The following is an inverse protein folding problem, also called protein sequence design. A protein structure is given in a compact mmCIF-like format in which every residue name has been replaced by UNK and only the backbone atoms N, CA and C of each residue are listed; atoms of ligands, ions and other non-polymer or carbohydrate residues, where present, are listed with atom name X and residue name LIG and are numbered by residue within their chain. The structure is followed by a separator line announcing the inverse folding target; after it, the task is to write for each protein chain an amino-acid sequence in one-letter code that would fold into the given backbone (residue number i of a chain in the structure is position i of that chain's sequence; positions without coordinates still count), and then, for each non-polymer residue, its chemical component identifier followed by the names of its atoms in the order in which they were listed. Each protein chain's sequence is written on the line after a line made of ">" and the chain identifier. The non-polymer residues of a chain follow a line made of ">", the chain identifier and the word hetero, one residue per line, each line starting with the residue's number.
data_IF_195189470760
#
_entry.id   IF_195189470760
#
_cell.length_a   1.000
_cell.length_b   1.000
_cell.length_c   1.000
_cell.angle_alpha   90.00
_cell.angle_beta   90.00
_cell.angle_gamma   90.00
#
_symmetry.space_group_name_H-M   'P 1'
#
loop_
_entity.id
_entity.type
_entity.pdbx_description
1 polymer ?
#
# COMPACT_ATOMS: atom_id res chain seq x y z
N UNK A 1 -26.62 -71.24 -10.92
CA UNK A 1 -25.26 -70.39 -11.59
C UNK A 1 -24.38 -71.20 -10.36
N UNK A 2 -22.81 -71.35 -11.58
CA UNK A 2 -22.28 -71.70 -10.21
C UNK A 2 -21.51 -70.88 -9.36
N UNK A 3 -21.22 -71.83 -8.53
CA UNK A 3 -19.81 -70.66 -7.34
C UNK A 3 -18.66 -70.26 -8.23
N UNK A 4 -18.11 -70.37 -9.07
CA UNK A 4 -17.22 -69.92 -10.09
C UNK A 4 -17.25 -68.65 -10.79
N UNK A 5 -18.81 -68.26 -11.04
CA UNK A 5 -19.42 -66.72 -11.31
C UNK A 5 -19.75 -66.10 -10.42
N UNK A 6 -19.77 -66.01 -9.53
CA UNK A 6 -20.49 -65.62 -8.02
C UNK A 6 -18.72 -64.57 -7.64
N UNK A 7 -17.65 -65.69 -7.33
CA UNK A 7 -16.61 -65.23 -7.17
C UNK A 7 -15.96 -64.44 -7.94
N UNK A 8 -16.30 -64.31 -9.13
CA UNK A 8 -15.71 -63.61 -10.53
C UNK A 8 -16.48 -62.10 -10.45
N UNK A 9 -17.90 -62.42 -10.24
CA UNK A 9 -18.37 -60.90 -9.54
C UNK A 9 -18.06 -59.74 -8.21
N UNK A 10 -17.44 -60.85 -7.17
CA UNK A 10 -16.70 -60.34 -6.64
C UNK A 10 -15.71 -59.76 -6.51
N UNK A 11 -14.92 -60.22 -7.29
CA UNK A 11 -13.34 -59.98 -7.35
C UNK A 11 -13.67 -58.72 -8.22
N UNK A 12 -14.48 -58.72 -9.77
CA UNK A 12 -14.61 -57.52 -10.42
C UNK A 12 -15.24 -55.99 -9.33
N UNK A 13 -16.19 -56.32 -8.51
CA UNK A 13 -16.80 -55.59 -7.50
C UNK A 13 -15.66 -54.62 -6.46
N UNK A 14 -14.63 -55.52 -5.66
CA UNK A 14 -13.63 -55.08 -5.08
C UNK A 14 -12.94 -54.54 -6.17
N UNK A 15 -12.52 -54.83 -7.59
CA UNK A 15 -11.16 -54.22 -8.08
C UNK A 15 -11.98 -52.66 -8.51
N UNK A 16 -13.13 -52.76 -8.63
CA UNK A 16 -13.97 -51.40 -8.89
C UNK A 16 -13.93 -50.36 -7.61
N UNK A 17 -14.02 -50.97 -6.92
CA UNK A 17 -13.91 -50.51 -5.45
C UNK A 17 -12.48 -49.91 -5.68
N UNK A 18 -11.15 -50.29 -5.43
CA UNK A 18 -9.97 -49.65 -5.25
C UNK A 18 -9.66 -48.68 -6.50
N UNK A 19 -10.23 -48.78 -7.61
CA UNK A 19 -10.25 -47.52 -8.31
C UNK A 19 -10.98 -46.22 -8.42
N UNK A 20 -11.78 -46.28 -7.62
CA UNK A 20 -12.37 -44.74 -6.25
C UNK A 20 -11.42 -43.94 -5.61
N UNK A 21 -10.44 -44.69 -5.14
CA UNK A 21 -9.49 -44.39 -4.17
C UNK A 21 -8.49 -43.03 -4.74
N UNK A 22 -8.27 -43.12 -5.66
CA UNK A 22 -7.02 -42.64 -6.34
C UNK A 22 -7.21 -41.31 -7.11
N UNK A 23 -8.05 -40.13 -6.42
CA UNK A 23 -8.05 -38.76 -6.62
C UNK A 23 -8.16 -38.13 -5.63
N UNK A 24 -7.70 -38.43 -4.24
CA UNK A 24 -7.63 -37.04 -3.13
C UNK A 24 -6.83 -35.85 -3.86
N UNK A 25 -6.83 -35.29 -4.75
CA UNK A 25 -6.22 -34.00 -5.29
C UNK A 25 -6.69 -33.15 -3.69
N UNK A 26 -5.60 -32.53 -3.45
CA UNK A 26 -5.48 -32.35 -1.97
C UNK A 26 -5.84 -30.80 -2.30
N UNK A 27 -6.86 -30.65 -1.90
CA UNK A 27 -7.89 -29.52 -1.86
C UNK A 27 -7.15 -28.79 -0.63
N UNK A 28 -6.54 -27.45 -1.60
CA UNK A 28 -5.35 -26.36 -0.89
C UNK A 28 -6.47 -25.65 -0.05
N UNK A 29 -6.65 -25.92 1.19
CA UNK A 29 -7.29 -25.65 2.04
C UNK A 29 -6.94 -23.94 1.95
N UNK A 30 -7.93 -23.19 1.54
CA UNK A 30 -7.59 -21.54 0.52
C UNK A 30 -7.79 -20.78 1.98
N UNK A 31 -6.41 -20.31 2.00
CA UNK A 31 -6.17 -19.39 3.01
C UNK A 31 -6.94 -18.02 3.23
N UNK A 32 -8.58 -17.60 3.98
CA UNK A 32 -8.98 -16.60 3.80
C UNK A 32 -8.01 -15.55 4.57
N UNK A 33 -7.96 -13.60 3.84
CA UNK A 33 -7.41 -12.64 4.10
C UNK A 33 -7.93 -11.62 4.18
N UNK A 34 -8.36 -10.99 5.31
CA UNK A 34 -9.14 -9.46 4.93
C UNK A 34 -8.10 -8.81 5.43
N UNK A 35 -7.55 -7.88 3.89
CA UNK A 35 -7.12 -7.10 3.62
C UNK A 35 -8.05 -5.38 3.60
N UNK A 36 -7.59 -4.55 4.22
CA UNK A 36 -8.02 -3.09 4.58
C UNK A 36 -6.54 -2.42 4.10
N UNK A 37 -6.84 -1.74 2.67
CA UNK A 37 -6.11 -0.80 2.58
C UNK A 37 -6.38 0.38 2.83
N UNK A 38 -5.41 1.73 2.79
CA UNK A 38 -5.88 3.29 2.95
C UNK A 38 -6.65 4.06 1.83
N UNK A 39 -6.63 3.65 1.18
CA UNK A 39 -6.88 4.82 -0.20
C UNK A 39 -6.78 3.57 -1.74
N UNK A 40 -7.55 3.23 -2.56
CA UNK A 40 -7.37 2.87 -3.87
C UNK A 40 -6.59 4.14 -4.71
N UNK A 41 -5.48 3.18 -5.23
CA UNK A 41 -4.86 4.29 -6.48
C UNK A 41 -3.56 3.73 -7.01
N UNK A 42 -3.35 3.79 -7.69
CA UNK A 42 -2.19 3.55 -8.92
C UNK A 42 -0.82 3.01 -7.98
N UNK A 43 -0.58 4.35 -7.29
CA UNK A 43 0.49 3.77 -5.87
C UNK A 43 0.74 2.99 -5.66
N UNK A 44 -0.26 1.67 -5.67
CA UNK A 44 -0.22 0.29 -5.15
C UNK A 44 -0.72 -0.33 -6.41
N UNK A 45 -0.20 -0.19 -7.49
CA UNK A 45 -0.01 -1.53 -8.49
C UNK A 45 0.39 -2.37 -8.37
N UNK A 46 1.64 -2.88 -7.41
CA UNK A 46 2.09 -4.26 -7.18
C UNK A 46 0.68 -4.85 -7.17
N UNK A 47 0.35 -4.24 -5.42
CA UNK A 47 -1.01 -5.07 -5.01
C UNK A 47 -1.87 -5.37 -6.07
N UNK A 48 -2.59 -4.51 -6.66
CA UNK A 48 -3.30 -4.80 -7.95
C UNK A 48 -2.96 -5.67 -9.11
N UNK A 49 -1.60 -5.83 -9.28
CA UNK A 49 -0.96 -7.28 -9.62
C UNK A 49 -0.95 -8.10 -9.56
N UNK A 50 -0.82 -8.39 -8.06
CA UNK A 50 -0.97 -9.95 -7.86
C UNK A 50 -2.66 -10.28 -7.38
N UNK A 51 -3.62 -9.09 -7.61
CA UNK A 51 -4.95 -9.42 -7.68
C UNK A 51 -5.47 -10.24 -9.09
N UNK A 52 -4.93 -9.32 -10.07
CA UNK A 52 -5.14 -9.50 -11.73
C UNK A 52 -4.80 -10.41 -12.47
N UNK A 53 -3.23 -10.97 -11.53
CA UNK A 53 -2.68 -12.14 -12.28
C UNK A 53 -2.97 -13.09 -11.65
N UNK A 54 -3.68 -13.25 -10.88
CA UNK A 54 -3.83 -14.27 -9.55
C UNK A 54 -3.18 -15.36 -8.41
N UNK A 55 -2.08 -13.98 -8.52
CA UNK A 55 -0.80 -14.50 -7.46
C UNK A 55 -1.16 -14.78 -6.16
N UNK A 56 -2.40 -14.51 -6.02
CA UNK A 56 -3.22 -14.76 -4.13
C UNK A 56 -3.60 -16.28 -4.53
N UNK A 57 -4.26 -16.18 -5.60
CA UNK A 57 -5.48 -17.84 -5.83
C UNK A 57 -4.13 -18.56 -6.10
N UNK A 58 -2.95 -18.59 -6.64
CA UNK A 58 -1.98 -19.25 -7.14
C UNK A 58 -1.33 -19.98 -5.73
N UNK A 59 -0.98 -18.64 -4.90
CA UNK A 59 -1.07 -19.25 -3.23
C UNK A 59 -1.63 -19.92 -2.52
N UNK A 60 -2.81 -20.36 -3.21
CA UNK A 60 -3.66 -20.51 -2.37
C UNK A 60 -4.52 -19.54 -1.05
N UNK A 61 -4.45 -18.48 -1.64
CA UNK A 61 -4.96 -17.64 -0.86
C UNK A 61 -6.29 -16.89 -1.68
N UNK A 62 -7.92 -16.24 -0.68
CA UNK A 62 -8.58 -15.80 -1.15
C UNK A 62 -8.72 -14.68 0.01
N UNK A 63 -8.04 -13.18 -1.19
CA UNK A 63 -7.83 -12.36 -0.09
C UNK A 63 -8.85 -11.11 -0.89
N UNK A 64 -9.97 -10.65 0.34
CA UNK A 64 -10.70 -9.60 0.33
C UNK A 64 -10.31 -8.43 1.09
N UNK A 65 -10.18 -7.48 -0.02
CA UNK A 65 -9.60 -6.12 -0.19
C UNK A 65 -11.11 -5.09 0.66
N UNK A 66 -10.88 -4.73 1.10
CA UNK A 66 -10.98 -3.16 1.55
C UNK A 66 -10.60 -1.49 1.68
N UNK A 67 -12.00 -0.58 1.71
CA UNK A 67 -10.80 0.38 1.86
C UNK A 67 -11.25 1.47 2.72
N UNK A 68 -10.34 1.43 3.49
CA UNK A 68 -10.68 2.78 5.31
C UNK A 68 -11.01 3.87 4.98
N UNK A 69 -10.17 4.55 3.51
CA UNK A 69 -10.09 5.79 3.20
C UNK A 69 -9.29 6.67 4.57
N UNK A 70 -7.98 6.37 5.32
CA UNK A 70 -7.14 6.95 5.65
C UNK A 70 -6.36 5.79 6.49
N UNK A 71 -5.02 6.29 7.54
CA UNK A 71 -4.17 5.35 8.16
C UNK A 71 -4.70 4.88 9.62
N UNK A 72 -5.34 5.86 10.03
CA UNK A 72 -6.01 5.91 11.44
C UNK A 72 -7.46 4.69 11.37
N UNK A 73 -8.24 4.39 10.04
CA UNK A 73 -9.21 3.90 9.92
C UNK A 73 -8.78 2.34 9.64
N UNK A 74 -7.71 2.07 9.07
CA UNK A 74 -7.00 0.75 8.67
C UNK A 74 -6.83 0.22 9.94
N UNK A 75 -5.89 1.40 10.97
CA UNK A 75 -5.44 0.73 12.02
C UNK A 75 -6.41 0.57 13.06
N UNK A 76 -7.42 0.65 12.44
CA UNK A 76 -8.56 0.83 13.40
C UNK A 76 -9.36 -0.72 13.29
N UNK A 77 -9.56 -0.89 12.16
CA UNK A 77 -10.03 -2.01 11.37
C UNK A 77 -8.97 -3.58 11.39
N UNK A 78 -8.10 -3.06 11.77
CA UNK A 78 -7.09 -4.07 12.44
C UNK A 78 -6.98 -4.58 14.24
N UNK A 79 -7.31 -3.42 14.78
CA UNK A 79 -7.09 -3.38 15.97
C UNK A 79 -8.64 -3.92 16.29
N UNK A 80 -9.28 -3.69 15.78
CA UNK A 80 -10.80 -4.71 16.19
C UNK A 80 -11.05 -5.29 15.90
N UNK A 81 -9.89 -6.21 14.65
CA UNK A 81 -10.31 -7.99 14.38
C UNK A 81 -11.23 -7.60 12.71
N UNK A 82 -11.64 -6.55 12.47
CA UNK A 82 -12.41 -6.75 11.40
C UNK A 82 -11.45 -6.57 9.94
N UNK A 83 -10.10 -6.27 10.19
CA UNK A 83 -9.08 -6.91 9.06
C UNK A 83 -8.11 -7.53 9.61
N UNK A 84 -7.47 -8.66 9.14
CA UNK A 84 -6.09 -9.16 9.75
C UNK A 84 -4.82 -8.86 9.08
N UNK A 85 -5.07 -8.10 7.97
CA UNK A 85 -3.96 -7.08 7.77
C UNK A 85 -4.35 -5.93 7.36
N UNK A 86 -3.27 -4.61 7.49
CA UNK A 86 -4.03 -3.43 7.13
C UNK A 86 -2.64 -3.25 6.39
N UNK A 87 -2.72 -2.45 5.48
CA UNK A 87 -2.10 -1.81 4.42
C UNK A 87 -1.71 -0.11 4.63
N UNK A 88 -1.12 0.51 4.94
CA UNK A 88 -1.19 1.79 4.89
C UNK A 88 0.42 2.71 5.57
N UNK A 89 0.45 3.37 6.29
CA UNK A 89 1.74 4.18 6.77
C UNK A 89 1.73 3.47 8.29
N UNK A 90 3.23 3.02 7.83
CA UNK A 90 3.60 2.51 9.19
C UNK A 90 3.94 3.10 10.49
N UNK A 91 4.01 4.39 10.71
CA UNK A 91 3.32 5.44 11.39
C UNK A 91 2.75 5.49 12.25
N UNK A 92 1.58 4.85 12.05
CA UNK A 92 0.35 4.02 12.20
C UNK A 92 0.62 2.75 13.68
N UNK A 93 1.83 2.00 13.20
CA UNK A 93 1.86 0.97 14.23
C UNK A 93 3.08 2.13 15.07
N UNK A 94 3.63 2.71 14.89
CA UNK A 94 4.34 3.80 15.70
C UNK A 94 3.85 4.44 16.83
N UNK A 95 2.53 5.10 16.40
CA UNK A 95 2.12 5.28 17.81
C UNK A 95 1.18 4.72 18.53
N UNK A 96 1.01 3.09 18.10
CA UNK A 96 -0.43 2.15 18.48
C UNK A 96 0.89 1.51 19.81
N UNK A 97 2.74 1.34 19.32
CA UNK A 97 3.35 0.80 19.91
C UNK A 97 3.36 2.04 21.64
N UNK A 98 3.72 2.74 21.05
CA UNK A 98 3.75 4.33 22.00
C UNK A 98 2.76 3.99 23.15
N UNK A 99 1.29 3.70 22.95
CA UNK A 99 0.61 3.63 23.54
C UNK A 99 0.46 2.16 24.80
N UNK A 100 1.74 1.45 24.56
CA UNK A 100 2.08 0.49 25.65
C UNK A 100 1.55 -0.81 25.71
N UNK A 101 0.69 -1.05 24.71
CA UNK A 101 -0.23 -2.61 24.65
C UNK A 101 0.79 -3.67 24.46
N UNK A 102 0.68 -4.91 25.26
CA UNK A 102 1.88 -5.99 24.69
C UNK A 102 1.17 -6.34 23.73
N UNK A 103 -0.03 -6.65 22.94
CA UNK A 103 -0.47 -7.17 21.13
C UNK A 103 -0.35 -5.60 20.45
N UNK A 104 0.43 -5.54 19.78
CA UNK A 104 0.74 -4.30 18.90
C UNK A 104 0.86 -5.16 17.73
N UNK A 105 0.41 -4.34 16.55
CA UNK A 105 0.60 -4.35 15.21
C UNK A 105 2.29 -4.37 14.59
N UNK A 106 2.86 -5.06 13.82
CA UNK A 106 3.89 -5.93 13.28
C UNK A 106 3.84 -5.24 11.90
N UNK A 107 5.08 -4.02 11.34
CA UNK A 107 4.84 -4.37 9.91
C UNK A 107 5.86 -5.62 9.51
N UNK A 108 5.66 -6.28 8.19
CA UNK A 108 6.31 -7.29 7.82
C UNK A 108 6.28 -7.52 6.14
N UNK A 109 5.57 -6.61 5.56
CA UNK A 109 6.19 -6.04 4.28
C UNK A 109 6.01 -4.92 3.88
N UNK A 110 7.01 -4.11 2.78
CA UNK A 110 6.78 -2.53 2.86
C UNK A 110 6.57 -2.59 0.94
N UNK A 111 5.63 -2.07 0.45
CA UNK A 111 5.52 -2.00 -0.80
C UNK A 111 6.25 -0.66 -1.45
N UNK A 112 5.81 0.65 -0.94
CA UNK A 112 6.67 1.95 -1.29
C UNK A 112 7.05 2.17 -0.49
N UNK A 113 8.41 2.92 -1.15
CA UNK A 113 9.66 3.87 -0.36
C UNK A 113 10.02 5.21 -0.48
N UNK A 114 8.71 5.68 -0.91
CA UNK A 114 8.45 7.22 -1.48
C UNK A 114 7.39 7.69 -1.43
N UNK A 115 7.07 8.76 -1.15
CA UNK A 115 5.59 9.75 -1.08
C UNK A 115 5.22 9.67 -2.64
N UNK A 116 4.01 9.23 -2.39
CA UNK A 116 3.38 8.95 -4.14
C UNK A 116 2.70 10.02 -4.29
N UNK A 117 2.79 11.03 -3.65
CA UNK A 117 1.72 12.68 -4.01
C UNK A 117 2.78 13.43 -4.67
N UNK A 118 2.13 14.38 -5.58
CA UNK A 118 2.87 15.35 -6.86
C UNK A 118 1.71 16.79 -5.74
N UNK A 119 2.28 17.64 -5.94
CA UNK A 119 2.45 19.03 -5.55
C UNK A 119 0.87 19.57 -6.73
N UNK A 120 -0.19 20.17 -6.76
CA UNK A 120 -1.00 20.24 -7.62
C UNK A 120 -0.85 21.92 -7.58
N UNK A 121 -0.89 22.98 -8.71
CA UNK A 121 -0.79 24.26 -8.37
C UNK A 121 -2.26 24.61 -9.50
N UNK A 122 -2.87 25.66 -9.02
CA UNK A 122 -4.05 26.56 -9.54
C UNK A 122 -3.58 26.64 -11.38
N UNK A 123 -2.49 27.17 -11.60
CA UNK A 123 -1.82 27.18 -12.76
C UNK A 123 -0.80 26.56 -13.15
N UNK A 124 -0.03 26.55 -14.70
CA UNK A 124 0.91 26.06 -15.46
C UNK A 124 1.93 26.87 -14.51
N UNK A 125 3.04 26.82 -13.92
CA UNK A 125 3.79 27.77 -13.42
C UNK A 125 5.45 27.49 -13.62
N UNK A 126 6.66 27.64 -13.67
CA UNK A 126 7.99 27.18 -13.69
C UNK A 126 8.03 26.95 -12.09
N UNK A 127 7.64 26.16 -11.53
CA UNK A 127 7.75 25.79 -10.04
C UNK A 127 8.85 25.62 -9.58
N UNK A 128 9.06 26.89 -8.38
CA UNK A 128 9.98 26.67 -7.33
C UNK A 128 9.48 26.34 -6.20
N UNK A 129 10.27 26.07 -4.55
CA UNK A 129 9.53 26.08 -3.61
C UNK A 129 9.25 27.08 -2.89
N UNK A 130 9.84 28.19 -3.53
CA UNK A 130 9.77 29.75 -2.80
C UNK A 130 8.31 30.33 -3.25
N UNK A 131 7.52 29.40 -4.31
CA UNK A 131 6.57 29.94 -4.76
C UNK A 131 5.16 29.52 -3.61
N UNK A 132 5.44 28.57 -2.70
CA UNK A 132 4.62 28.47 -1.89
C UNK A 132 4.81 29.45 -0.46
N UNK A 133 5.36 30.63 -0.43
CA UNK A 133 5.62 31.43 0.68
C UNK A 133 4.34 32.04 0.58
N UNK A 134 3.89 32.67 1.57
CA UNK A 134 2.57 32.65 2.48
C UNK A 134 1.52 31.95 1.58
N UNK A 135 1.45 31.32 1.30
CA UNK A 135 0.58 30.33 0.32
C UNK A 135 0.15 29.13 1.49
N UNK A 136 -1.45 28.80 1.12
CA UNK A 136 -2.34 27.90 1.63
C UNK A 136 -1.85 26.15 0.97
N UNK A 137 -1.43 25.33 1.27
CA UNK A 137 -1.12 24.22 0.79
C UNK A 137 -2.48 22.86 1.74
N UNK A 138 -3.14 22.47 0.69
CA UNK A 138 -4.09 21.91 1.50
C UNK A 138 -3.27 19.76 1.42
N UNK A 139 -2.87 19.57 2.51
CA UNK A 139 -1.46 18.88 2.89
C UNK A 139 -2.03 17.30 3.65
N UNK A 140 -3.40 17.41 3.69
CA UNK A 140 -3.91 16.14 4.48
C UNK A 140 -4.16 16.16 6.17
N UNK A 141 -4.50 15.15 6.47
CA UNK A 141 -4.53 15.18 8.29
C UNK A 141 -3.47 15.15 9.08
N UNK A 142 -3.21 15.95 9.57
CA UNK A 142 -2.46 16.26 10.94
C UNK A 142 -1.80 14.61 11.23
N UNK A 143 -0.39 14.62 11.69
CA UNK A 143 0.52 13.15 11.98
C UNK A 143 0.41 11.93 10.94
N UNK A 144 -0.31 12.54 9.55
CA UNK A 144 -0.26 11.72 9.09
C UNK A 144 1.04 11.59 7.80
N UNK A 145 1.66 10.42 7.41
CA UNK A 145 2.84 10.06 6.61
C UNK A 145 3.04 11.30 5.59
N UNK A 146 1.99 11.74 4.91
CA UNK A 146 1.70 12.29 3.76
C UNK A 146 1.98 14.01 4.26
N UNK A 147 1.38 13.98 5.22
CA UNK A 147 1.66 15.69 5.57
C UNK A 147 2.76 16.13 6.36
N UNK A 148 3.21 15.15 7.42
CA UNK A 148 4.49 15.21 7.81
C UNK A 148 5.35 15.18 6.88
N UNK A 149 5.59 14.55 5.64
CA UNK A 149 6.34 14.68 4.23
C UNK A 149 6.38 15.88 3.73
N UNK A 150 5.50 16.32 3.69
CA UNK A 150 5.16 17.62 3.11
C UNK A 150 5.99 18.75 3.98
N UNK A 151 5.64 18.79 5.04
CA UNK A 151 6.51 19.49 6.38
C UNK A 151 7.72 19.42 5.99
N UNK A 152 8.26 18.19 5.95
CA UNK A 152 9.80 17.97 5.87
C UNK A 152 10.55 18.30 4.63
N UNK A 153 9.93 18.40 3.38
CA UNK A 153 10.26 18.56 2.43
C UNK A 153 10.08 20.34 2.04
N UNK A 154 9.40 20.93 2.95
CA UNK A 154 9.55 21.85 2.97
C UNK A 154 10.43 22.79 3.80
N UNK A 155 10.76 22.46 4.64
CA UNK A 155 11.84 22.67 5.75
C UNK A 155 13.37 22.59 4.88
N UNK A 156 13.56 21.55 4.91
CA UNK A 156 14.30 21.36 3.33
C UNK A 156 14.98 21.89 2.35
N UNK A 157 13.75 22.80 1.58
CA UNK A 157 14.11 23.86 1.49
C UNK A 157 13.44 25.06 1.53
N UNK A 158 14.08 25.29 2.62
CA UNK A 158 13.84 26.53 3.50
C UNK A 158 13.02 27.15 4.16
N UNK A 159 11.76 26.73 3.74
CA UNK A 159 10.49 27.37 4.40
C UNK A 159 9.76 26.77 5.62
N UNK A 160 9.23 26.82 6.60
CA UNK A 160 8.80 26.93 7.39
C UNK A 160 7.41 26.67 7.64
N UNK A 161 6.71 25.43 7.66
CA UNK A 161 5.38 25.33 8.19
C UNK A 161 4.40 26.09 9.13
N UNK A 162 3.45 26.19 8.78
CA UNK A 162 3.15 27.44 9.92
C UNK A 162 3.32 28.57 10.13
N UNK A 163 4.67 29.05 9.53
CA UNK A 163 5.05 30.70 9.21
C UNK A 163 5.52 31.08 7.76
N UNK A 164 5.80 30.55 7.08
CA UNK A 164 6.38 30.93 5.76
C UNK A 164 5.44 30.29 4.75
N UNK A 165 4.64 29.05 4.79
CA UNK A 165 3.44 28.50 4.30
C UNK A 165 2.54 27.83 4.97
N UNK A 166 1.44 28.37 5.21
CA UNK A 166 -0.08 27.68 5.71
C UNK A 166 -0.46 25.65 5.14
N UNK A 167 -0.14 25.05 6.22
CA UNK A 167 -0.52 23.67 5.69
C UNK A 167 -2.14 23.34 6.53
N UNK A 168 -2.76 23.58 5.34
CA UNK A 168 -4.54 22.89 5.51
C UNK A 168 -4.57 21.43 5.44
N UNK A 169 -4.84 21.07 7.29
CA UNK A 169 -5.21 19.86 8.13
C UNK A 169 -6.05 19.15 8.00
N UNK A 170 -7.06 20.41 7.76
CA UNK A 170 -8.94 20.37 8.33
C UNK A 170 -9.07 19.16 7.26
N UNK A 171 -9.07 19.60 5.87
CA UNK A 171 -9.78 18.21 4.85
C UNK A 171 -9.58 17.37 4.75
N UNK A 172 -10.59 16.57 4.69
CA UNK A 172 -10.51 14.78 5.07
C UNK A 172 -9.44 14.33 3.38
N UNK A 173 -8.93 13.26 3.39
CA UNK A 173 -7.96 12.98 2.76
C UNK A 173 -9.13 12.77 0.97
N UNK A 174 -9.92 12.26 1.59
CA UNK A 174 -10.58 11.56 -0.13
C UNK A 174 -11.64 13.21 -0.38
N UNK A 175 -11.71 14.03 0.06
CA UNK A 175 -12.02 15.20 -0.14
C UNK A 175 -11.34 16.41 -0.78
N UNK A 176 -9.79 16.27 -0.38
CA UNK A 176 -8.90 17.19 -1.02
C UNK A 176 -9.20 17.88 -2.55
N UNK A 177 -9.24 16.94 -3.17
CA UNK A 177 -9.22 17.35 -5.00
C UNK A 177 -10.59 18.39 -5.35
N UNK A 178 -11.29 17.68 -4.21
CA UNK A 178 -13.30 18.22 -4.34
C UNK A 178 -13.39 19.77 -3.56
N UNK A 179 -11.98 20.16 -2.33
CA UNK A 179 -12.05 21.35 -1.97
C UNK A 179 -10.97 22.10 -2.74
N UNK A 180 -9.94 21.51 -3.25
CA UNK A 180 -9.47 22.22 -4.30
C UNK A 180 -9.94 22.80 -5.80
N UNK A 181 -10.43 21.66 -5.98
CA UNK A 181 -11.38 22.56 -7.53
C UNK A 181 -12.38 23.21 -7.14
N UNK A 182 -13.06 23.54 -5.51
CA UNK A 182 -13.66 24.35 -4.81
C UNK A 182 -13.23 25.85 -3.97
N UNK A 183 -11.88 25.84 -4.84
CA UNK A 183 -11.37 27.27 -4.52
C UNK A 183 -10.61 27.09 -3.25
N UNK A 184 -10.32 25.91 -2.51
CA UNK A 184 -10.09 26.10 -0.83
C UNK A 184 -8.41 25.87 -1.23
N UNK A 185 -7.69 26.85 -0.89
CA UNK A 185 -6.16 26.27 -0.75
C UNK A 185 -5.67 27.22 -2.21
N UNK A 186 -4.12 27.56 -1.89
CA UNK A 186 -3.27 27.92 -3.02
C UNK A 186 -3.10 26.30 -4.08
N UNK A 187 -2.44 25.62 -2.65
CA UNK A 187 -2.12 24.14 -3.74
C UNK A 187 -2.50 23.37 -3.15
N UNK A 188 -2.16 21.76 -3.41
CA UNK A 188 -2.86 20.73 -3.04
C UNK A 188 -1.60 19.79 -3.15
N UNK A 189 -1.69 18.48 -2.09
CA UNK A 189 -1.01 17.44 -2.56
C UNK A 189 -2.02 16.77 -2.71
N UNK A 190 -1.56 15.81 -4.28
CA UNK A 190 -2.54 14.29 -4.43
C UNK A 190 -1.94 13.32 -4.64
N UNK A 191 -2.62 12.06 -4.63
CA UNK A 191 -2.04 10.78 -5.03
C UNK A 191 -3.02 11.23 -7.05
N UNK A 192 -1.98 9.88 -7.56
CA UNK A 192 -2.53 9.55 -8.75
C UNK A 192 -3.80 8.73 -8.63
N UNK A 193 -4.71 8.28 -9.45
CA UNK A 193 -4.77 8.77 -10.84
C UNK A 193 -5.46 10.44 -10.70
N UNK A 194 -5.87 10.88 -9.54
CA UNK A 194 -6.78 11.81 -8.94
C UNK A 194 -5.80 13.53 -9.92
N UNK A 195 -4.35 13.13 -9.37
CA UNK A 195 -3.25 14.32 -9.86
C UNK A 195 -3.79 14.96 -11.25
N UNK A 196 -3.75 13.62 -12.19
CA UNK A 196 -3.65 13.70 -13.53
C UNK A 196 -4.81 14.11 -14.22
N UNK A 197 -5.84 13.09 -13.56
CA UNK A 197 -7.78 13.48 -13.46
C UNK A 197 -8.10 15.30 -13.28
N UNK A 198 -7.52 15.63 -12.08
CA UNK A 198 -7.44 16.66 -12.34
C UNK A 198 -6.51 17.83 -13.40
N UNK A 199 -5.75 17.24 -13.69
CA UNK A 199 -5.06 18.36 -14.70
C UNK A 199 -5.68 18.15 -16.13
N UNK A 200 -6.45 17.19 -16.77
CA UNK A 200 -7.46 16.89 -17.87
C UNK A 200 -8.51 17.85 -17.50
N UNK A 201 -9.02 17.80 -16.33
CA UNK A 201 -10.10 18.71 -16.31
C UNK A 201 -9.78 20.53 -16.39
N UNK A 202 -8.52 20.75 -16.02
CA UNK A 202 -8.16 21.96 -16.07
C UNK A 202 -8.34 22.55 -14.86
N UNK A 203 -8.49 22.06 -13.85
CA UNK A 203 -8.80 22.11 -12.44
C UNK A 203 -7.91 22.78 -11.98
N UNK A 204 -6.51 21.88 -12.40
CA UNK A 204 -5.27 22.42 -11.55
C UNK A 204 -3.67 21.36 -12.13
N UNK A 205 -2.62 21.35 -11.82
CA UNK A 205 -1.51 21.29 -12.74
C UNK A 205 -0.48 20.59 -11.96
N UNK A 206 -0.15 19.48 -12.13
CA UNK A 206 1.08 18.91 -11.77
C UNK A 206 2.82 19.66 -11.69
N UNK A 207 2.80 20.19 -10.80
CA UNK A 207 4.02 21.06 -10.53
C UNK A 207 5.77 20.21 -9.87
N UNK A 208 5.40 19.46 -9.26
CA UNK A 208 6.60 18.46 -8.60
C UNK A 208 6.25 17.56 -8.06
N UNK A 209 6.70 16.61 -7.72
CA UNK A 209 6.68 15.21 -6.71
C UNK A 209 7.46 15.43 -5.67
N UNK A 210 6.39 15.24 -4.21
CA UNK A 210 6.72 15.25 -2.90
C UNK A 210 7.47 13.86 -2.95
N UNK A 211 7.49 12.97 -3.53
CA UNK A 211 8.30 11.94 -3.22
C UNK A 211 9.96 11.82 -3.61
N UNK A 212 9.99 12.40 -4.93
CA UNK A 212 11.21 12.73 -5.53
C UNK A 212 12.40 14.05 -4.52
N UNK A 213 11.39 14.77 -3.99
CA UNK A 213 12.42 15.53 -2.77
C UNK A 213 12.78 14.85 -1.37
N UNK A 214 11.91 14.00 -0.95
CA UNK A 214 12.06 13.69 0.41
C UNK A 214 12.83 12.54 0.70
N UNK A 215 12.86 11.79 -0.90
CA UNK A 215 13.91 10.73 -0.97
C UNK A 215 13.44 9.46 -0.32
N UNK A 216 14.05 8.31 0.02
CA UNK A 216 13.62 6.89 0.63
C UNK A 216 12.52 6.92 2.20
N UNK A 217 11.43 7.34 1.98
CA UNK A 217 10.61 7.34 3.22
C UNK A 217 9.93 5.88 3.47
N UNK A 218 9.95 5.30 4.34
CA UNK A 218 8.91 3.89 4.23
C UNK A 218 7.60 4.29 4.15
N UNK A 219 6.82 4.50 2.75
CA UNK A 219 5.26 5.01 2.95
C UNK A 219 4.47 4.39 2.67
N UNK A 220 3.87 3.09 2.22
CA UNK A 220 3.21 2.25 2.93
C UNK A 220 3.53 0.69 3.00
N UNK A 221 3.20 0.64 4.06
CA UNK A 221 3.59 -1.21 3.95
C UNK A 221 2.18 -2.04 4.94
N UNK A 222 2.49 -3.30 4.79
CA UNK A 222 1.77 -4.12 5.64
C UNK A 222 1.92 -4.21 6.67
N UNK A 223 1.38 -4.73 7.83
CA UNK A 223 1.30 -4.64 8.86
C UNK A 223 -0.02 -5.23 9.72
N UNK A 224 0.15 -6.56 10.53
CA UNK A 224 -0.41 -7.05 11.36
C UNK A 224 -0.33 -7.46 12.82
N UNK A 225 -1.57 -7.81 13.49
CA UNK A 225 -0.91 -7.90 15.11
C UNK A 225 -0.04 -8.91 15.13
N UNK A 226 0.55 -8.92 16.03
CA UNK A 226 1.81 -9.86 16.52
C UNK A 226 1.33 -11.13 16.72
N UNK A 227 0.25 -11.72 17.46
CA UNK A 227 -0.29 -12.66 17.72
C UNK A 227 -1.26 -13.43 16.03
N UNK A 228 -1.66 -12.91 15.14
CA UNK A 228 -2.43 -13.07 13.84
C UNK A 228 -0.65 -13.39 12.61
N UNK A 229 0.30 -12.55 13.01
CA UNK A 229 1.56 -13.45 12.30
C UNK A 229 1.93 -14.48 13.03
N UNK A 230 2.13 -15.11 14.26
CA UNK A 230 2.44 -16.43 14.88
C UNK A 230 1.46 -17.25 14.78
N UNK A 231 0.01 -17.07 14.47
CA UNK A 231 -1.29 -18.09 14.58
C UNK A 231 -1.11 -18.23 12.77
N UNK A 232 -0.99 -17.42 11.98
CA UNK A 232 -1.22 -17.82 10.23
C UNK A 232 0.09 -17.12 9.63
N UNK A 233 0.96 -17.92 10.27
CA UNK A 233 2.88 -17.77 9.57
C UNK A 233 2.40 -18.32 8.60
N UNK A 234 2.27 -19.17 7.78
CA UNK A 234 1.85 -20.03 6.34
C UNK A 234 1.10 -19.34 5.62
N UNK A 235 0.25 -18.67 6.16
CA UNK A 235 -0.84 -17.51 5.13
C UNK A 235 0.44 -15.94 4.58
N UNK A 236 0.85 -15.81 6.07
CA UNK A 236 1.43 -14.29 5.96
C UNK A 236 2.80 -14.77 4.90
N UNK A 237 3.40 -15.60 5.11
CA UNK A 237 4.52 -16.25 4.06
C UNK A 237 3.95 -16.38 2.17
N UNK A 238 2.96 -16.92 2.34
CA UNK A 238 2.31 -17.47 0.95
C UNK A 238 1.94 -15.54 0.38
N UNK A 239 1.20 -14.62 1.28
CA UNK A 239 0.48 -13.39 1.03
C UNK A 239 2.05 -12.46 0.29
N UNK A 240 2.87 -12.67 1.49
CA UNK A 240 4.10 -11.84 0.88
C UNK A 240 4.79 -12.22 -0.59
N UNK A 241 5.19 -14.24 -0.97
CA UNK A 241 5.86 -14.19 -1.86
C UNK A 241 3.93 -13.92 -3.34
N UNK A 242 3.38 -13.72 -2.78
CA UNK A 242 2.55 -13.71 -4.18
C UNK A 242 2.78 -12.34 -4.06
N UNK A 243 2.93 -10.63 -3.27
CA UNK A 243 3.18 -9.53 -3.00
C UNK A 243 4.70 -9.61 -3.97
N UNK A 244 5.47 -10.05 -3.41
CA UNK A 244 7.63 -10.08 -4.01
C UNK A 244 7.29 -10.31 -5.87
N UNK A 245 5.95 -11.76 -6.20
CA UNK A 245 6.11 -11.84 -7.68
C UNK A 245 5.10 -11.08 -8.59
N UNK A 246 4.45 -10.11 -7.67
CA UNK A 246 3.91 -9.00 -8.73
C UNK A 246 4.91 -7.78 -8.52
N UNK A 247 5.46 -7.30 -7.28
CA UNK A 247 6.62 -6.53 -7.48
C UNK A 247 7.58 -6.30 -8.35
N UNK A 248 8.50 -7.65 -8.81
CA UNK A 248 9.52 -7.98 -9.33
C UNK A 248 8.96 -7.93 -11.24
N UNK A 249 7.40 -8.19 -10.78
CA UNK A 249 6.38 -8.85 -12.34
C UNK A 249 6.57 -7.27 -12.83
N UNK A 250 6.07 -6.16 -11.51
CA UNK A 250 6.03 -4.48 -12.16
C UNK A 250 7.66 -3.89 -12.48
N UNK A 251 8.46 -4.32 -11.78
CA UNK A 251 9.79 -3.85 -12.26
C UNK A 251 10.16 -3.94 -13.69
N UNK A 252 9.94 -5.77 -13.94
CA UNK A 252 10.21 -5.78 -15.56
C UNK A 252 9.52 -5.66 -16.86
N UNK A 253 7.91 -5.08 -16.58
CA UNK A 253 7.12 -4.54 -17.61
C UNK A 253 6.77 -3.27 -17.33
N UNK A 254 6.96 -3.08 -19.05
CA UNK A 254 6.54 -1.39 -19.69
C UNK A 254 5.09 -0.96 -19.09
N UNK A 255 5.06 0.27 -18.49
CA UNK A 255 3.90 1.18 -18.20
C UNK A 255 2.81 1.12 -18.50
N UNK A 256 2.94 0.41 -19.71
CA UNK A 256 1.66 -0.07 -20.96
C UNK A 256 1.00 -1.06 -20.56
N UNK A 257 1.72 -2.15 -20.21
CA UNK A 257 1.72 -3.77 -19.86
C UNK A 257 1.30 -3.66 -18.31
N UNK A 258 2.00 -2.87 -17.59
CA UNK A 258 1.12 -2.90 -15.86
C UNK A 258 0.33 -2.43 -15.98
N UNK A 259 -0.12 -0.47 -16.68
CA UNK A 259 -1.39 -0.07 -16.82
C UNK A 259 -2.46 -1.42 -17.46
N UNK A 260 -2.22 -1.81 -18.09
CA UNK A 260 -3.25 -2.95 -18.98
C UNK A 260 -3.60 -3.96 -17.63
N UNK A 261 -2.76 -4.63 -16.74
CA UNK A 261 -3.35 -5.36 -16.43
C UNK A 261 -3.96 -4.97 -15.11
N UNK A 262 -3.68 -4.14 -14.45
CA UNK A 262 -4.51 -2.91 -13.27
C UNK A 262 -5.69 -2.28 -13.77
N UNK A 263 -6.11 -2.01 -14.73
CA UNK A 263 -7.04 -1.58 -15.68
C UNK A 263 -8.74 -1.96 -14.67
N UNK A 264 -9.06 -3.46 -15.07
CA UNK A 264 -10.04 -3.81 -14.06
C UNK A 264 -10.31 -3.27 -12.63
N UNK A 265 -9.27 -2.90 -12.01
CA UNK A 265 -9.08 -2.27 -10.78
C UNK A 265 -9.58 -0.66 -10.73
N UNK A 266 -9.35 0.47 -12.22
CA UNK A 266 -9.47 1.64 -12.37
C UNK A 266 -10.52 1.63 -13.20
N UNK A 267 -11.81 1.50 -13.00
CA UNK A 267 -12.81 1.15 -14.00
C UNK A 267 -12.86 2.77 -14.83
N UNK A 268 -12.94 3.80 -14.07
CA UNK A 268 -12.83 4.98 -14.35
C UNK A 268 -12.12 5.47 -15.33
N UNK A 269 -11.17 5.07 -16.02
CA UNK A 269 -9.51 5.49 -15.45
C UNK A 269 -9.25 4.82 -17.53
N UNK A 270 -8.78 5.46 -18.54
CA UNK A 270 -8.51 4.82 -19.65
C UNK A 270 -7.06 3.96 -19.53
N UNK A 271 -6.94 3.30 -20.58
CA UNK A 271 -5.29 2.58 -20.22
C UNK A 271 -4.27 3.58 -20.42
N UNK A 272 -4.06 4.40 -21.53
CA UNK A 272 -3.81 5.72 -21.65
C UNK A 272 -3.37 6.53 -20.31
N UNK A 273 -4.51 6.78 -19.50
CA UNK A 273 -3.75 7.18 -18.22
C UNK A 273 -3.18 6.83 -17.18
N UNK A 274 -3.38 5.52 -17.28
CA UNK A 274 -3.27 4.41 -16.32
C UNK A 274 -1.09 4.06 -16.76
N UNK A 275 -1.06 4.17 -17.82
CA UNK A 275 0.21 4.50 -18.72
C UNK A 275 0.85 5.09 -18.21
N UNK A 276 0.67 6.50 -18.47
CA UNK A 276 1.24 7.46 -17.85
C UNK A 276 1.43 7.64 -16.24
N UNK A 277 0.71 7.34 -15.55
CA UNK A 277 0.42 7.40 -14.44
C UNK A 277 1.55 6.01 -13.77
N UNK A 278 1.91 5.06 -14.26
CA UNK A 278 2.31 4.13 -13.80
C UNK A 278 3.56 4.37 -14.32
N UNK A 279 4.31 5.21 -15.36
CA UNK A 279 5.68 5.98 -15.91
C UNK A 279 5.32 6.16 -14.81
N UNK A 280 5.22 7.79 -14.50
CA UNK A 280 5.45 8.94 -12.68
C UNK A 280 5.98 8.09 -12.03
N UNK A 281 5.33 6.71 -11.50
CA UNK A 281 5.51 6.18 -10.62
C UNK A 281 6.76 5.39 -10.47
N UNK A 282 7.36 4.95 -11.30
CA UNK A 282 8.47 4.22 -12.02
C UNK A 282 9.82 5.17 -12.23
N UNK A 283 9.34 6.14 -12.69
CA UNK A 283 10.56 7.91 -12.87
C UNK A 283 11.26 7.96 -11.39
N UNK A 284 9.92 8.47 -10.53
CA UNK A 284 10.32 8.55 -9.20
C UNK A 284 11.00 7.40 -8.46
N UNK A 285 10.76 6.01 -8.86
CA UNK A 285 11.38 5.06 -8.15
C UNK A 285 10.60 4.79 -6.55
N UNK A 286 9.32 5.04 -6.65
CA UNK A 286 8.00 4.88 -5.68
C UNK A 286 7.78 3.60 -5.37
N UNK A 287 8.00 2.66 -5.83
CA UNK A 287 8.20 1.02 -5.11
C UNK A 287 9.20 0.70 -4.58
N UNK A 288 9.33 -0.38 -3.88
CA UNK A 288 10.27 -0.92 -2.89
C UNK A 288 10.41 -1.97 -4.02
N UNK A 289 12.18 -2.30 -4.18
CA UNK A 289 12.46 -3.71 -4.78
C UNK A 289 12.21 -4.93 -4.52
N UNK A 290 11.92 -5.13 -3.19
CA UNK A 290 11.48 -6.09 -2.35
C UNK A 290 10.73 -5.65 -1.29
N UNK A 291 10.01 -6.72 -0.41
CA UNK A 291 9.10 -6.19 0.59
C UNK A 291 10.06 -5.84 1.79
N UNK A 292 11.56 -6.18 1.67
CA UNK A 292 11.53 -5.89 2.80
C UNK A 292 12.07 -3.84 3.30
N UNK A 293 11.88 -3.72 4.70
CA UNK A 293 11.90 -2.59 4.95
C UNK A 293 13.45 -2.20 5.65
N UNK A 294 13.87 -1.12 5.10
CA UNK A 294 15.56 -1.20 5.45
C UNK A 294 15.34 -0.02 6.55
N UNK A 295 16.12 -0.58 8.11
CA UNK A 295 16.33 0.28 9.47
C UNK A 295 16.46 1.37 9.15
N UNK A 296 17.55 2.36 7.90
CA UNK A 296 17.83 3.73 8.04
C UNK A 296 16.66 4.65 7.41
N UNK A 297 15.41 3.67 6.37
CA UNK A 297 14.28 4.29 5.90
C UNK A 297 13.88 4.59 7.10
N UNK A 298 13.19 3.38 7.79
CA UNK A 298 12.26 3.94 9.30
C UNK A 298 13.00 4.57 10.01
N UNK A 299 14.43 4.79 10.36
CA UNK A 299 15.03 5.96 11.38
C UNK A 299 14.34 7.48 10.53
N UNK A 300 14.23 7.70 8.96
CA UNK A 300 14.19 8.55 8.28
C UNK A 300 12.50 9.08 8.59
N UNK A 301 11.53 7.76 8.79
CA UNK A 301 10.72 8.24 8.96
C UNK A 301 9.99 8.36 10.49
N UNK A 302 10.92 8.31 11.16
CA UNK A 302 10.55 8.88 12.54
C UNK A 302 11.38 10.19 12.73
N UNK A 303 12.72 10.49 12.26
CA UNK A 303 12.90 12.04 12.12
C UNK A 303 11.92 12.46 11.53
N UNK A 304 11.25 12.37 10.34
CA UNK A 304 10.30 12.83 9.74
C UNK A 304 9.30 13.51 11.11
N UNK A 305 8.70 12.29 11.39
CA UNK A 305 7.97 12.29 12.56
C UNK A 305 7.85 13.09 13.89
N UNK A 306 9.40 13.25 14.50
CA UNK A 306 10.19 14.07 15.06
C UNK A 306 9.89 15.94 14.85
N UNK A 307 9.93 15.90 13.39
CA UNK A 307 10.20 17.01 12.99
C UNK A 307 8.79 18.00 12.77
N UNK A 308 8.10 17.15 12.56
CA UNK A 308 6.54 17.71 12.30
C UNK A 308 5.94 17.58 14.29
N UNK A 309 6.69 17.36 15.20
CA UNK A 309 6.18 17.72 16.66
C UNK A 309 4.98 16.10 17.04
N UNK A 310 5.16 15.16 15.94
CA UNK A 310 4.39 13.68 16.57
C UNK A 310 5.03 13.03 16.98
N UNK A 311 6.44 12.71 17.44
CA UNK A 311 7.19 11.98 17.59
C UNK A 311 8.00 11.93 18.75
N UNK A 312 7.84 12.10 19.72
CA UNK A 312 8.42 12.36 21.46
C UNK A 312 9.97 11.36 21.34
N UNK A 313 9.76 10.43 21.01
CA UNK A 313 10.65 9.47 21.52
C UNK A 313 11.23 8.40 20.17
N UNK A 314 12.01 8.20 19.75
CA UNK A 314 12.09 6.75 18.45
C UNK A 314 11.92 5.71 19.11
N UNK A 315 11.33 4.89 18.44
CA UNK A 315 11.64 3.34 19.07
C UNK A 315 12.23 2.31 18.44
N UNK A 316 12.79 1.47 18.77
CA UNK A 316 13.63 0.38 17.95
C UNK A 316 13.07 -0.20 16.99
N UNK A 317 13.74 -0.54 15.43
CA UNK A 317 13.04 -1.16 14.68
C UNK A 317 12.45 -2.44 14.64
N UNK A 318 13.62 -3.35 15.54
CA UNK A 318 13.22 -4.53 15.81
C UNK A 318 12.06 -5.00 16.61
N UNK A 319 11.50 -4.25 17.12
CA UNK A 319 10.52 -3.98 17.83
C UNK A 319 9.18 -4.05 17.24
N UNK A 320 9.03 -2.87 15.89
CA UNK A 320 8.29 -3.08 14.74
C UNK A 320 8.23 -3.29 13.58
N UNK A 321 9.42 -3.67 13.22
CA UNK A 321 9.74 -4.56 12.18
C UNK A 321 10.08 -6.06 11.90
N UNK A 322 9.58 -6.54 11.19
CA UNK A 322 9.59 -8.26 10.82
C UNK A 322 10.20 -8.56 9.36
N UNK A 323 10.87 -8.38 9.00
CA UNK A 323 11.62 -8.83 7.39
C UNK A 323 11.80 -10.32 7.30
N UNK A 324 11.57 -11.02 8.26
CA UNK A 324 11.58 -12.70 8.14
C UNK A 324 10.60 -13.18 6.87
N UNK A 325 9.57 -12.87 6.48
CA UNK A 325 8.85 -13.24 5.89
C UNK A 325 9.09 -12.77 4.40
N UNK A 326 9.62 -11.53 3.87
CA UNK A 326 10.03 -10.61 3.21
C UNK A 326 11.39 -11.29 2.73
N UNK A 327 12.64 -11.26 3.76
CA UNK A 327 14.12 -11.84 3.58
C UNK A 327 13.74 -13.65 2.93
N UNK A 328 12.62 -14.27 3.33
CA UNK A 328 12.63 -15.50 2.12
C UNK A 328 11.71 -15.27 0.83
N UNK A 329 11.34 -14.30 0.65
CA UNK A 329 10.48 -14.39 -0.57
C UNK A 329 11.20 -13.54 -1.53
N UNK A 330 12.45 -13.31 -1.67
CA UNK A 330 13.58 -12.48 -2.26
C UNK A 330 13.95 -13.64 -3.47
#
# INVERSE_FOLDING_TARGET
>A
MTHKKMICMFAFAVLLMLALTGCSGKQVETGKVRLCEVTHSVFYAPLYVAFELGYFEEAGLTVELTNGGGADKVMTAVLAGQADIGFAGPEACIYTYLEGKENYPKVFGQLTKRDGSFLIGRNREEFTWENLRGKTVIGGRKGGVPEMTLEYVLRKNGLIPGQDVEIDTSVQFNMMAGAFAGDSGDYVTLFEPTATEMEKEGKGFVLTSIGAESGEIPYTAFFAMQNYLHEHTQTVEKFIAALAKAQHWVAEHEPSEVATVILPQFANSSAEVLTNVVQRYKDIDAWNENLIMKQESFDRLQTVMEQAGELSRHVDFSALVDNTWAEKAR
#
